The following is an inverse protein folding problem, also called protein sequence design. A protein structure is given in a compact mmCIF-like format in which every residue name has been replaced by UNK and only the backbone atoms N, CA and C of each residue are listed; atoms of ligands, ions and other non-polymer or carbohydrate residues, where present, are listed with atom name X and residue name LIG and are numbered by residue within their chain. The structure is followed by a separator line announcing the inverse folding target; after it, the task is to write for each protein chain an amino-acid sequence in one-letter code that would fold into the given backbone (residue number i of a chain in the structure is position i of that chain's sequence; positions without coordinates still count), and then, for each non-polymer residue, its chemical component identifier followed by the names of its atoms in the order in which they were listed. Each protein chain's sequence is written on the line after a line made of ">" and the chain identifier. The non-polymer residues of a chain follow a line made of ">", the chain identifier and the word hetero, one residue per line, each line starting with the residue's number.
data_IF_207024861268
#
_entry.id   IF_207024861268
#
_cell.length_a   1.000
_cell.length_b   1.000
_cell.length_c   1.000
_cell.angle_alpha   90.00
_cell.angle_beta   90.00
_cell.angle_gamma   90.00
#
_symmetry.space_group_name_H-M   'P 1'
#
loop_
_entity.id
_entity.type
_entity.pdbx_description
1 polymer ?
#
# COMPACT_ATOMS: atom_id res chain seq x y z
N UNK A 1 14.71 -56.17 -27.54
CA UNK A 1 14.81 -57.16 -25.96
C UNK A 1 15.36 -55.90 -25.35
N UNK A 2 14.43 -55.70 -23.89
CA UNK A 2 13.92 -55.12 -23.45
C UNK A 2 14.29 -54.86 -22.33
N UNK A 3 14.34 -53.35 -21.54
CA UNK A 3 14.07 -53.05 -20.09
C UNK A 3 13.85 -51.62 -19.99
N UNK A 4 12.12 -51.91 -19.96
CA UNK A 4 10.94 -50.68 -19.39
C UNK A 4 11.34 -50.95 -17.91
N UNK A 5 11.19 -49.23 -17.58
CA UNK A 5 10.77 -48.66 -16.23
C UNK A 5 9.48 -47.67 -16.35
N UNK A 6 9.17 -48.37 -15.08
CA UNK A 6 7.74 -47.84 -15.42
C UNK A 6 7.60 -46.18 -14.89
N UNK A 7 6.60 -45.27 -15.17
CA UNK A 7 5.87 -44.49 -14.44
C UNK A 7 6.38 -44.22 -13.02
N UNK A 8 6.48 -42.91 -12.67
CA UNK A 8 5.70 -42.40 -11.80
C UNK A 8 4.88 -40.91 -11.88
N UNK A 9 3.86 -40.83 -11.64
CA UNK A 9 3.19 -39.69 -11.47
C UNK A 9 2.13 -39.83 -10.41
N UNK A 10 1.37 -38.95 -9.77
CA UNK A 10 1.54 -37.70 -9.69
C UNK A 10 1.59 -37.04 -8.02
N UNK A 11 2.25 -36.46 -7.58
CA UNK A 11 1.68 -35.69 -5.94
C UNK A 11 2.06 -34.18 -6.37
N UNK A 12 0.55 -33.83 -6.03
CA UNK A 12 -0.25 -32.31 -6.02
C UNK A 12 0.73 -31.43 -4.99
N UNK A 13 1.82 -30.43 -5.59
CA UNK A 13 1.68 -29.48 -4.46
C UNK A 13 1.10 -28.78 -4.29
N UNK A 14 0.72 -28.56 -2.96
CA UNK A 14 -0.28 -28.03 -2.08
C UNK A 14 0.02 -26.41 -2.34
N UNK A 15 -0.93 -26.08 -2.29
CA UNK A 15 -0.99 -23.94 -2.87
C UNK A 15 -0.35 -23.39 -1.27
N UNK A 16 0.30 -22.20 -1.62
CA UNK A 16 1.02 -21.45 -0.92
C UNK A 16 0.21 -21.11 0.72
N UNK A 17 -0.91 -21.21 0.62
CA UNK A 17 -1.72 -20.53 1.59
C UNK A 17 -1.55 -21.64 3.20
N UNK A 18 -1.37 -22.70 3.08
CA UNK A 18 -1.04 -23.61 4.38
C UNK A 18 0.32 -23.56 5.06
N UNK A 19 1.74 -22.79 4.35
CA UNK A 19 2.27 -22.81 4.93
C UNK A 19 2.30 -21.93 6.19
N UNK A 20 1.25 -20.84 5.82
CA UNK A 20 1.47 -19.91 7.02
C UNK A 20 1.43 -19.89 8.39
N UNK A 21 0.04 -21.62 8.55
CA UNK A 21 -0.42 -21.60 9.62
C UNK A 21 0.38 -22.36 10.92
N UNK A 22 1.67 -23.10 10.29
CA UNK A 22 2.24 -24.06 11.32
C UNK A 22 3.13 -23.37 11.92
N UNK A 23 3.54 -22.37 11.89
CA UNK A 23 5.15 -21.45 12.07
C UNK A 23 4.77 -20.72 13.97
N UNK A 24 3.52 -20.83 14.50
CA UNK A 24 2.88 -20.47 15.56
C UNK A 24 2.39 -21.67 16.73
N UNK A 25 3.65 -22.69 16.35
CA UNK A 25 3.29 -23.77 17.55
C UNK A 25 5.43 -24.07 17.97
N UNK A 26 5.77 -23.01 18.11
CA UNK A 26 6.83 -23.36 19.43
C UNK A 26 7.83 -21.92 19.89
N UNK A 27 7.30 -21.95 21.17
CA UNK A 27 7.64 -21.10 22.28
C UNK A 27 7.79 -21.59 23.29
N UNK A 28 9.01 -21.91 24.16
CA UNK A 28 9.20 -22.64 24.93
C UNK A 28 8.20 -22.27 26.19
N UNK A 29 7.74 -22.53 27.28
CA UNK A 29 7.55 -22.44 28.69
C UNK A 29 8.50 -21.71 29.39
N UNK A 30 8.55 -20.25 29.83
CA UNK A 30 9.03 -19.55 30.43
C UNK A 30 8.21 -19.08 31.61
N UNK A 31 8.29 -19.99 33.05
CA UNK A 31 7.48 -19.58 34.28
C UNK A 31 8.90 -18.11 34.57
N UNK A 32 8.65 -16.95 34.75
CA UNK A 32 9.50 -15.97 35.18
C UNK A 32 8.83 -14.25 35.57
N UNK A 33 8.54 -14.51 37.01
CA UNK A 33 8.24 -13.10 37.30
C UNK A 33 8.32 -12.09 36.91
N UNK A 34 7.72 -11.10 36.69
CA UNK A 34 8.32 -10.02 35.98
C UNK A 34 8.09 -8.64 37.29
N UNK A 35 9.64 -8.86 37.89
CA UNK A 35 9.44 -7.58 38.84
C UNK A 35 11.23 -6.98 37.90
N UNK A 36 10.83 -5.49 37.41
CA UNK A 36 12.29 -4.82 36.86
C UNK A 36 12.93 -4.64 35.39
N UNK A 37 12.03 -3.70 35.03
CA UNK A 37 12.80 -3.41 33.69
C UNK A 37 12.02 -2.04 33.79
N UNK A 38 12.92 -0.76 34.42
CA UNK A 38 12.45 0.98 34.22
C UNK A 38 13.57 1.72 33.08
N UNK A 39 12.61 1.98 31.90
CA UNK A 39 13.76 2.86 31.39
C UNK A 39 12.27 4.04 30.88
N UNK A 40 12.84 5.49 31.55
CA UNK A 40 11.97 6.67 31.03
C UNK A 40 11.32 6.96 29.86
N UNK A 41 10.28 7.43 29.56
CA UNK A 41 9.51 7.96 28.32
C UNK A 41 10.20 9.42 28.71
N UNK A 42 10.65 10.16 27.72
CA UNK A 42 10.77 11.76 27.47
C UNK A 42 9.31 12.11 27.32
N UNK A 43 8.34 12.29 27.30
CA UNK A 43 6.94 13.37 26.96
C UNK A 43 6.79 13.81 28.43
N UNK A 44 7.54 15.40 28.87
CA UNK A 44 7.07 16.24 29.63
C UNK A 44 7.66 17.53 29.35
N UNK A 45 6.86 18.10 28.53
CA UNK A 45 6.90 19.77 28.05
C UNK A 45 5.89 20.25 26.99
N UNK A 46 4.45 20.46 27.76
CA UNK A 46 3.15 21.51 27.55
C UNK A 46 2.80 22.68 28.35
N UNK A 47 2.86 23.83 28.26
CA UNK A 47 2.08 24.36 29.48
C UNK A 47 0.22 24.20 29.57
N UNK A 48 -0.02 25.04 31.11
CA UNK A 48 -1.20 24.43 31.58
C UNK A 48 -2.51 24.82 31.44
N UNK A 49 -2.78 25.64 30.19
CA UNK A 49 -4.13 26.59 30.14
C UNK A 49 -5.03 25.68 29.51
N UNK A 50 -4.66 24.42 28.83
CA UNK A 50 -5.59 23.57 27.68
C UNK A 50 -5.90 22.23 28.00
N UNK A 51 -6.08 22.34 29.15
CA UNK A 51 -6.60 20.65 30.06
C UNK A 51 -7.61 20.49 30.65
N UNK A 52 -8.51 21.34 30.30
CA UNK A 52 -9.69 21.61 31.09
C UNK A 52 -10.40 21.95 30.52
N UNK A 53 -10.98 21.70 28.99
CA UNK A 53 -12.19 20.92 27.85
C UNK A 53 -12.27 19.14 27.31
N UNK A 54 -11.39 18.81 28.14
CA UNK A 54 -11.36 17.10 27.87
C UNK A 54 -11.63 16.74 29.27
N UNK A 55 -13.13 15.94 29.19
CA UNK A 55 -13.49 15.61 30.46
C UNK A 55 -12.68 14.41 30.95
N UNK A 56 -12.64 13.90 31.85
CA UNK A 56 -12.04 13.07 33.16
C UNK A 56 -12.02 11.38 32.12
N UNK A 57 -10.59 10.62 32.22
CA UNK A 57 -10.51 9.27 31.94
C UNK A 57 -10.50 8.96 30.49
N UNK A 58 -9.42 9.01 29.93
CA UNK A 58 -9.19 7.94 29.25
C UNK A 58 -7.53 7.94 29.38
N UNK A 59 -6.91 7.71 30.16
CA UNK A 59 -5.37 7.37 30.33
C UNK A 59 -5.39 6.01 29.61
N UNK A 60 -5.28 5.80 28.55
CA UNK A 60 -5.36 4.66 27.50
C UNK A 60 -3.39 4.30 28.35
N UNK A 61 -2.89 3.66 29.04
CA UNK A 61 -1.75 3.05 29.16
C UNK A 61 -1.81 1.68 28.22
N UNK A 62 -0.35 1.73 27.71
CA UNK A 62 0.05 0.47 26.69
C UNK A 62 0.43 -0.53 27.49
N UNK A 63 -0.47 -0.84 28.55
CA UNK A 63 -0.59 -2.50 29.20
C UNK A 63 -2.12 -3.24 29.11
N UNK A 64 -2.98 -2.48 28.44
CA UNK A 64 -4.33 -3.25 28.48
C UNK A 64 -4.64 -4.44 27.14
N UNK A 65 -4.13 -4.54 25.96
CA UNK A 65 -4.44 -4.80 25.11
C UNK A 65 -4.06 -6.44 24.70
N UNK A 66 -3.79 -6.94 26.09
CA UNK A 66 -4.09 -8.63 26.02
C UNK A 66 -5.01 -9.13 26.86
N UNK A 67 -5.60 -8.32 27.52
CA UNK A 67 -7.02 -8.62 28.94
C UNK A 67 -8.24 -8.59 27.83
N UNK A 68 -8.13 -7.65 27.03
CA UNK A 68 -9.52 -7.26 26.55
C UNK A 68 -9.38 -8.47 25.48
N UNK A 69 -8.39 -8.91 24.56
CA UNK A 69 -8.60 -10.32 23.87
C UNK A 69 -8.54 -11.57 24.25
N UNK A 70 -8.20 -11.59 25.50
CA UNK A 70 -8.66 -12.93 26.48
C UNK A 70 -10.32 -12.95 26.78
N UNK A 71 -10.60 -11.72 27.62
CA UNK A 71 -11.99 -11.90 27.46
C UNK A 71 -12.87 -12.19 26.48
N UNK A 72 -12.75 -11.42 25.61
CA UNK A 72 -13.61 -11.63 24.59
C UNK A 72 -13.79 -13.27 24.08
N UNK A 73 -12.77 -13.80 24.18
CA UNK A 73 -13.00 -14.95 23.81
C UNK A 73 -13.48 -16.17 24.80
N UNK A 74 -13.53 -15.92 26.16
CA UNK A 74 -14.68 -16.80 26.79
C UNK A 74 -15.49 -16.54 27.18
N UNK A 75 -16.13 -15.01 26.59
CA UNK A 75 -17.75 -14.73 26.61
C UNK A 75 -18.60 -15.09 25.47
N UNK A 76 -17.85 -15.60 24.45
CA UNK A 76 -18.75 -16.29 23.13
C UNK A 76 -18.88 -17.78 23.21
N UNK A 77 -18.52 -18.35 24.30
CA UNK A 77 -18.73 -20.01 24.72
C UNK A 77 -20.28 -20.38 25.55
N UNK A 78 -20.62 -19.26 26.23
CA UNK A 78 -21.96 -19.48 27.29
C UNK A 78 -22.67 -19.58 27.04
N UNK A 79 -23.00 -19.09 25.91
CA UNK A 79 -24.06 -18.53 25.22
C UNK A 79 -25.04 -19.71 24.18
N UNK A 80 -24.37 -20.91 24.36
CA UNK A 80 -25.45 -21.42 23.12
C UNK A 80 -26.49 -22.52 23.68
N UNK A 81 -27.38 -22.14 24.29
CA UNK A 81 -28.97 -22.15 25.04
C UNK A 81 -29.15 -23.61 23.72
N UNK A 82 -29.33 -24.64 23.92
CA UNK A 82 -29.89 -25.96 23.34
C UNK A 82 -31.09 -25.50 22.56
N UNK A 83 -30.94 -25.04 21.10
CA UNK A 83 -32.36 -25.06 20.35
C UNK A 83 -32.68 -26.65 19.84
N UNK A 84 -33.57 -26.86 21.37
CA UNK A 84 -34.35 -28.04 21.08
C UNK A 84 -35.11 -28.43 19.60
N UNK A 85 -34.79 -29.03 18.31
CA UNK A 85 -35.51 -28.59 17.16
C UNK A 85 -36.80 -29.38 17.32
N UNK A 86 -37.65 -28.18 17.20
CA UNK A 86 -39.23 -28.58 16.45
C UNK A 86 -39.39 -28.05 15.28
N UNK A 87 -39.65 -29.34 14.67
CA UNK A 87 -40.18 -29.62 13.43
C UNK A 87 -40.59 -28.89 13.37
N UNK A 88 -40.86 -27.44 12.58
CA UNK A 88 -41.49 -26.29 11.70
C UNK A 88 -41.72 -27.30 10.18
N UNK A 89 -42.91 -27.50 10.21
CA UNK A 89 -43.44 -28.32 8.93
C UNK A 89 -43.41 -27.19 7.85
N UNK A 90 -42.43 -27.46 6.76
CA UNK A 90 -41.90 -26.39 5.63
C UNK A 90 -43.21 -26.26 5.27
N UNK A 91 -44.08 -25.20 5.20
CA UNK A 91 -44.82 -24.57 4.24
C UNK A 91 -44.20 -23.87 3.03
N UNK A 92 -43.98 -24.27 2.07
CA UNK A 92 -43.58 -23.96 0.59
C UNK A 92 -44.30 -23.25 0.06
N UNK A 93 -44.44 -21.96 0.70
CA UNK A 93 -44.85 -20.82 -0.49
C UNK A 93 -43.37 -19.97 -1.02
N UNK A 94 -43.61 -21.14 -2.43
CA UNK A 94 -43.21 -19.94 -3.67
C UNK A 94 -43.91 -18.91 -4.07
N UNK A 95 -43.10 -17.82 -3.10
CA UNK A 95 -44.13 -16.97 -3.92
C UNK A 95 -42.74 -16.19 -4.73
N UNK A 96 -43.18 -16.13 -5.74
CA UNK A 96 -42.71 -15.33 -6.88
C UNK A 96 -42.29 -14.14 -6.59
N UNK A 97 -41.06 -13.11 -6.58
CA UNK A 97 -40.94 -12.06 -6.85
C UNK A 97 -42.06 -11.03 -7.40
N UNK A 98 -42.29 -10.39 -6.83
CA UNK A 98 -43.59 -9.02 -6.98
C UNK A 98 -42.46 -8.15 -8.65
N UNK A 99 -43.36 -7.99 -9.78
CA UNK A 99 -42.82 -7.11 -10.67
C UNK A 99 -42.36 -5.99 -10.17
N UNK A 100 -43.46 -5.47 -9.28
CA UNK A 100 -43.65 -4.16 -8.31
C UNK A 100 -41.98 -4.00 -7.27
N UNK A 101 -41.69 -5.16 -6.52
CA UNK A 101 -40.65 -5.20 -5.54
C UNK A 101 -38.95 -4.95 -6.74
N UNK A 102 -38.87 -5.62 -7.18
CA UNK A 102 -37.85 -5.37 -8.65
C UNK A 102 -38.12 -3.73 -8.84
N UNK A 103 -39.01 -3.46 -9.95
CA UNK A 103 -38.97 -1.52 -9.66
C UNK A 103 -38.86 -0.96 -8.58
N UNK A 104 -39.14 -1.30 -7.06
CA UNK A 104 -38.82 -0.14 -6.51
C UNK A 104 -37.20 -0.13 -6.36
N UNK A 105 -36.34 -1.15 -6.27
CA UNK A 105 -35.13 -1.67 -5.96
C UNK A 105 -34.23 -0.94 -7.22
N UNK A 106 -34.60 -0.88 -8.67
CA UNK A 106 -34.35 -0.46 -9.25
C UNK A 106 -33.83 1.08 -9.48
N UNK A 107 -35.14 1.58 -8.74
CA UNK A 107 -35.38 2.65 -8.77
C UNK A 107 -34.31 3.76 -7.76
N UNK A 108 -34.23 3.02 -6.66
CA UNK A 108 -33.61 3.35 -5.73
C UNK A 108 -31.91 3.33 -6.04
N UNK A 109 -31.41 2.39 -6.42
CA UNK A 109 -30.09 2.30 -7.16
C UNK A 109 -29.99 3.03 -7.77
N UNK A 110 -30.87 3.62 -9.10
CA UNK A 110 -30.60 4.84 -9.75
C UNK A 110 -30.12 6.01 -9.01
N UNK A 111 -31.26 6.37 -8.18
CA UNK A 111 -31.00 7.84 -7.29
C UNK A 111 -29.78 7.73 -6.61
N UNK A 112 -29.28 6.58 -6.22
CA UNK A 112 -27.88 7.05 -5.13
C UNK A 112 -26.48 6.72 -6.19
N UNK A 113 -26.72 6.10 -7.54
CA UNK A 113 -25.39 6.10 -8.21
C UNK A 113 -25.60 7.26 -9.11
N UNK A 114 -26.68 8.12 -9.22
CA UNK A 114 -26.70 9.32 -9.77
C UNK A 114 -26.02 10.64 -8.81
N UNK A 115 -26.60 10.55 -7.80
CA UNK A 115 -25.24 11.50 -7.02
C UNK A 115 -23.76 10.98 -6.77
N UNK A 116 -23.54 10.05 -6.15
CA UNK A 116 -22.28 8.91 -6.22
C UNK A 116 -21.49 9.06 -7.14
N UNK A 117 -21.79 8.56 -8.38
CA UNK A 117 -20.82 8.66 -9.80
C UNK A 117 -19.57 10.01 -9.70
N UNK A 118 -20.66 11.27 -10.00
CA UNK A 118 -20.19 12.53 -9.99
C UNK A 118 -18.55 12.54 -8.74
N UNK A 119 -19.18 12.71 -8.09
CA UNK A 119 -18.52 12.61 -6.61
C UNK A 119 -17.40 12.26 -6.52
N UNK A 120 -17.64 10.82 -6.72
CA UNK A 120 -15.99 9.73 -7.02
C UNK A 120 -15.29 9.84 -7.30
N UNK A 121 -16.03 10.36 -9.31
CA UNK A 121 -14.95 10.80 -10.02
C UNK A 121 -13.95 12.03 -9.75
N UNK A 122 -14.40 13.02 -9.48
CA UNK A 122 -14.04 13.81 -9.05
C UNK A 122 -12.97 13.91 -7.48
N UNK A 123 -13.21 13.01 -6.93
CA UNK A 123 -12.66 12.60 -5.67
C UNK A 123 -11.06 11.91 -6.39
N UNK A 124 -11.35 11.06 -7.07
CA UNK A 124 -10.66 10.06 -7.99
C UNK A 124 -9.16 10.96 -8.79
N UNK A 125 -9.87 12.11 -9.21
CA UNK A 125 -8.82 13.14 -10.28
C UNK A 125 -8.09 13.31 -9.24
N UNK A 126 -8.91 14.30 -8.06
CA UNK A 126 -8.01 14.98 -7.03
C UNK A 126 -6.62 14.56 -6.29
N UNK A 127 -7.15 13.08 -6.01
CA UNK A 127 -6.29 11.75 -5.21
C UNK A 127 -5.31 11.80 -6.51
N UNK A 128 -5.45 11.69 -7.56
CA UNK A 128 -4.16 11.69 -8.61
C UNK A 128 -3.19 12.42 -9.37
N UNK A 129 -3.92 13.76 -8.78
CA UNK A 129 -2.79 15.14 -9.00
C UNK A 129 -2.57 14.79 -7.56
N UNK A 130 -2.86 14.59 -7.05
CA UNK A 130 -2.00 14.50 -5.42
C UNK A 130 -1.05 13.78 -5.30
N UNK A 131 -1.16 12.59 -5.86
CA UNK A 131 -0.25 11.84 -5.98
C UNK A 131 1.07 11.79 -7.17
N UNK A 132 0.50 12.45 -8.01
CA UNK A 132 1.68 13.39 -9.00
C UNK A 132 2.64 14.14 -8.55
N UNK A 133 1.86 14.90 -8.00
CA UNK A 133 3.18 16.12 -7.36
C UNK A 133 3.42 15.20 -6.01
N UNK A 134 3.26 14.64 -4.69
CA UNK A 134 4.16 13.71 -4.25
C UNK A 134 4.98 13.34 -5.29
N UNK A 135 4.66 12.23 -6.33
CA UNK A 135 5.75 11.33 -6.91
C UNK A 135 6.77 12.16 -7.40
N UNK A 136 6.50 13.26 -8.13
CA UNK A 136 7.64 14.14 -8.24
C UNK A 136 8.11 14.73 -7.04
N UNK A 137 8.08 15.18 -6.13
CA UNK A 137 8.72 15.59 -4.96
C UNK A 137 9.73 14.36 -4.67
N UNK A 138 9.12 12.94 -4.65
CA UNK A 138 9.97 12.14 -4.61
C UNK A 138 11.65 11.57 -5.70
N UNK A 139 10.83 11.73 -6.72
CA UNK A 139 11.52 11.73 -7.41
C UNK A 139 12.74 13.26 -8.20
N UNK A 140 12.38 13.92 -7.92
CA UNK A 140 13.29 15.26 -7.49
C UNK A 140 14.06 15.51 -6.36
N UNK A 141 13.88 14.72 -4.99
CA UNK A 141 14.68 14.72 -3.96
C UNK A 141 15.95 13.99 -4.53
N UNK A 142 15.72 12.69 -5.00
CA UNK A 142 16.03 11.37 -5.35
C UNK A 142 17.24 12.11 -6.50
N UNK A 143 17.13 12.21 -7.46
CA UNK A 143 17.91 13.04 -8.44
C UNK A 143 19.10 14.66 -7.64
N UNK A 144 18.01 14.97 -6.92
CA UNK A 144 19.06 16.03 -5.77
C UNK A 144 20.20 15.22 -5.07
N UNK A 145 19.66 14.21 -4.15
CA UNK A 145 20.19 13.59 -3.26
C UNK A 145 21.86 12.81 -4.22
N UNK A 146 21.31 12.32 -5.44
CA UNK A 146 21.93 11.55 -6.40
C UNK A 146 23.55 12.45 -6.64
N UNK A 147 23.16 13.61 -7.31
CA UNK A 147 23.85 14.88 -7.73
C UNK A 147 24.78 15.33 -6.30
N UNK A 148 24.32 15.47 -4.82
CA UNK A 148 25.05 15.67 -3.97
C UNK A 148 26.17 14.97 -3.88
N UNK A 149 26.29 13.50 -4.07
CA UNK A 149 27.21 12.53 -3.70
C UNK A 149 28.10 12.39 -4.96
N UNK A 150 27.54 12.58 -6.05
CA UNK A 150 28.18 12.81 -7.27
C UNK A 150 29.06 14.06 -7.99
N UNK A 151 29.35 14.77 -6.76
CA UNK A 151 30.13 15.82 -7.02
C UNK A 151 29.32 16.97 -7.94
N UNK A 152 28.43 17.20 -7.73
CA UNK A 152 27.31 17.72 -8.52
C UNK A 152 26.65 17.42 -10.41
N UNK A 153 26.95 16.15 -10.18
CA UNK A 153 26.85 15.60 -11.93
C UNK A 153 25.22 14.75 -11.77
N UNK A 154 24.68 15.07 -12.46
CA UNK A 154 22.86 14.14 -13.02
C UNK A 154 23.43 13.01 -12.94
N UNK A 155 22.20 12.07 -12.83
CA UNK A 155 22.04 10.94 -13.74
C UNK A 155 21.99 10.72 -15.42
N UNK A 156 22.49 9.85 -15.50
CA UNK A 156 22.40 9.78 -17.10
C UNK A 156 20.84 9.08 -17.41
N UNK A 157 20.87 9.38 -18.58
CA UNK A 157 18.98 9.16 -19.27
C UNK A 157 19.04 7.73 -19.53
N UNK A 158 20.40 7.16 -19.39
CA UNK A 158 20.31 5.80 -20.07
C UNK A 158 19.82 4.61 -18.73
N UNK A 159 20.84 4.93 -18.01
CA UNK A 159 21.20 4.22 -16.33
C UNK A 159 20.12 4.77 -15.66
N UNK A 160 19.71 6.34 -15.65
CA UNK A 160 18.88 6.80 -14.55
C UNK A 160 17.91 5.80 -13.34
N UNK A 161 16.82 5.03 -14.27
CA UNK A 161 16.47 4.07 -13.09
C UNK A 161 17.37 3.34 -12.10
N UNK A 162 18.13 2.58 -13.13
CA UNK A 162 19.64 2.01 -12.20
C UNK A 162 20.12 2.84 -10.85
N UNK A 163 21.10 4.20 -11.48
CA UNK A 163 21.37 4.78 -10.56
C UNK A 163 20.60 5.57 -9.90
N UNK A 164 19.22 5.18 -9.67
CA UNK A 164 18.45 5.68 -8.61
C UNK A 164 17.77 4.67 -7.61
N UNK A 165 17.41 3.49 -8.52
CA UNK A 165 17.49 2.12 -7.10
C UNK A 165 18.67 1.62 -6.84
N UNK A 166 19.64 1.32 -7.24
CA UNK A 166 21.04 0.73 -7.20
C UNK A 166 21.84 1.18 -6.36
N UNK A 167 22.94 0.45 -6.09
CA UNK A 167 23.95 1.23 -5.42
C UNK A 167 25.01 1.52 -6.35
N UNK A 168 25.88 2.82 -6.11
CA UNK A 168 26.58 3.55 -7.41
C UNK A 168 27.79 3.70 -6.32
N UNK A 169 28.77 3.74 -7.88
CA UNK A 169 29.93 4.76 -7.31
C UNK A 169 29.82 5.89 -7.96
N UNK A 170 31.25 6.50 -7.55
CA UNK A 170 31.48 8.21 -7.49
C UNK A 170 31.56 8.28 -9.62
N UNK A 171 31.65 7.58 -10.38
CA UNK A 171 31.45 7.77 -11.66
C UNK A 171 30.15 7.63 -12.16
N UNK A 172 28.99 6.89 -11.12
CA UNK A 172 27.91 6.27 -11.60
C UNK A 172 28.08 5.11 -11.80
N UNK A 173 28.62 4.26 -11.88
CA UNK A 173 27.97 3.23 -12.30
C UNK A 173 27.38 2.07 -11.34
N UNK A 174 26.57 1.19 -11.76
CA UNK A 174 26.04 0.51 -11.04
C UNK A 174 26.00 -0.86 -10.08
N UNK A 175 25.48 -1.31 -9.37
CA UNK A 175 26.26 -2.44 -8.75
C UNK A 175 24.43 -2.70 -7.85
N UNK A 176 23.91 -4.02 -7.73
CA UNK A 176 23.21 -4.63 -7.51
C UNK A 176 23.23 -4.86 -5.70
N UNK A 177 24.65 -5.04 -5.23
CA UNK A 177 25.16 -5.17 -4.02
C UNK A 177 26.03 -4.25 -3.17
N UNK A 178 25.73 -3.66 -1.96
CA UNK A 178 26.81 -2.37 -1.89
C UNK A 178 28.25 -2.99 -1.61
N UNK A 179 29.05 -2.34 -1.45
CA UNK A 179 30.38 -2.90 -1.88
C UNK A 179 31.60 -1.79 -1.45
N UNK A 180 33.16 -2.15 -0.97
CA UNK A 180 33.47 -0.87 -1.77
C UNK A 180 33.91 0.29 -2.52
N UNK A 181 33.79 -0.07 -3.43
CA UNK A 181 33.61 0.83 -4.61
C UNK A 181 31.91 1.43 -4.64
N UNK A 182 31.01 0.64 -4.63
CA UNK A 182 29.69 1.05 -4.29
C UNK A 182 28.98 1.28 -3.18
N UNK A 183 29.38 2.51 -2.95
CA UNK A 183 28.70 2.80 -1.43
C UNK A 183 27.86 4.03 -1.40
N UNK A 184 27.57 4.54 -2.79
CA UNK A 184 26.44 5.29 -2.70
C UNK A 184 25.10 4.73 -3.11
N UNK A 185 23.76 5.38 -2.84
CA UNK A 185 22.31 4.95 -2.83
C UNK A 185 21.97 4.07 -1.84
N UNK A 186 21.10 2.74 -2.42
CA UNK A 186 19.82 3.84 -3.34
C UNK A 186 18.86 5.03 -3.28
N UNK A 187 18.70 5.27 -3.87
CA UNK A 187 18.00 6.75 -3.22
C UNK A 187 16.19 6.56 -3.60
N UNK A 188 16.07 5.64 -4.33
CA UNK A 188 14.75 5.28 -4.42
C UNK A 188 14.20 4.16 -4.22
N UNK A 189 13.48 3.31 -3.74
CA UNK A 189 13.08 1.50 -3.69
C UNK A 189 12.61 1.64 -4.96
N UNK A 190 11.77 2.03 -5.58
CA UNK A 190 10.89 1.81 -6.61
C UNK A 190 10.69 2.68 -7.84
N UNK A 191 10.90 3.10 -8.97
CA UNK A 191 9.64 4.09 -9.53
C UNK A 191 8.61 4.61 -9.56
N UNK A 192 7.54 5.37 -9.41
CA UNK A 192 6.59 5.33 -8.53
C UNK A 192 5.63 5.06 -10.39
N UNK A 193 4.73 4.74 -10.69
CA UNK A 193 4.08 5.01 -12.12
C UNK A 193 2.95 5.76 -11.94
N UNK A 194 3.05 6.65 -13.27
CA UNK A 194 2.28 7.74 -12.91
C UNK A 194 0.93 7.87 -13.26
N UNK A 195 0.32 8.65 -11.97
CA UNK A 195 -1.32 8.07 -11.57
C UNK A 195 -2.11 8.98 -12.67
N UNK A 196 -1.64 10.11 -13.50
CA UNK A 196 -2.57 10.68 -14.90
C UNK A 196 -2.08 10.01 -16.09
N UNK A 197 -3.08 11.19 -17.14
CA UNK A 197 -2.63 11.22 -18.07
C UNK A 197 -2.70 9.89 -18.73
N UNK A 198 -2.63 9.83 -20.39
CA UNK A 198 -2.63 8.98 -21.56
C UNK A 198 -1.61 7.67 -21.18
N UNK A 199 -0.74 8.30 -20.31
CA UNK A 199 0.62 7.20 -19.89
C UNK A 199 0.42 6.69 -18.26
N UNK A 200 -0.94 6.95 -17.65
CA UNK A 200 -0.57 5.92 -16.68
C UNK A 200 -0.32 4.73 -16.50
N UNK A 201 0.35 4.64 -15.51
CA UNK A 201 1.07 3.41 -14.92
C UNK A 201 2.16 3.17 -15.63
N UNK A 202 2.89 4.35 -16.61
CA UNK A 202 4.09 4.12 -16.86
C UNK A 202 5.12 4.39 -15.93
N UNK A 203 6.18 3.51 -16.20
CA UNK A 203 7.31 3.76 -14.55
C UNK A 203 8.37 3.56 -15.39
N UNK A 204 8.52 3.83 -16.80
CA UNK A 204 9.99 4.47 -16.94
C UNK A 204 10.38 5.88 -17.25
N UNK A 205 11.61 5.80 -17.09
CA UNK A 205 12.04 7.57 -17.23
C UNK A 205 12.77 7.89 -18.52
N UNK A 206 12.62 8.55 -19.36
CA UNK A 206 13.59 8.64 -20.78
C UNK A 206 13.76 10.18 -20.85
N UNK A 207 14.94 10.56 -22.35
CA UNK A 207 14.22 11.70 -22.66
C UNK A 207 13.34 12.32 -23.71
N UNK A 208 12.98 11.37 -24.09
CA UNK A 208 11.85 11.39 -24.89
C UNK A 208 10.69 10.27 -24.82
N UNK A 209 9.69 10.54 -25.44
CA UNK A 209 8.01 9.96 -25.41
C UNK A 209 8.42 8.53 -25.88
N UNK A 210 7.38 7.46 -25.48
CA UNK A 210 7.72 5.79 -25.84
C UNK A 210 6.93 5.27 -25.23
N UNK A 211 6.55 4.12 -25.23
CA UNK A 211 5.58 3.21 -24.95
C UNK A 211 6.39 2.68 -23.04
N UNK A 212 5.45 2.87 -22.25
CA UNK A 212 5.46 2.69 -21.33
C UNK A 212 6.62 3.84 -20.16
N UNK A 213 6.69 4.98 -20.97
CA UNK A 213 7.49 6.18 -20.45
C UNK A 213 6.56 6.77 -19.77
N UNK A 214 6.64 6.94 -18.22
CA UNK A 214 5.71 7.80 -17.62
C UNK A 214 6.17 9.00 -17.36
N UNK A 215 7.37 9.30 -17.30
CA UNK A 215 8.56 10.20 -16.58
C UNK A 215 9.61 10.53 -17.74
N UNK A 216 9.36 12.05 -18.19
CA UNK A 216 10.60 12.62 -19.03
C UNK A 216 11.19 13.09 -18.11
N UNK A 217 12.75 12.99 -18.21
CA UNK A 217 13.86 13.55 -17.69
C UNK A 217 14.83 14.23 -18.46
N UNK A 218 15.69 15.31 -18.51
CA UNK A 218 16.58 16.13 -19.06
C UNK A 218 17.81 15.98 -18.14
N UNK A 219 18.31 15.17 -18.44
CA UNK A 219 19.91 15.04 -17.96
C UNK A 219 20.97 16.62 -17.53
N UNK A 220 20.64 17.32 -18.81
CA UNK A 220 21.57 18.24 -18.59
C UNK A 220 20.89 19.52 -17.56
N UNK A 221 19.71 19.55 -17.29
CA UNK A 221 18.92 20.30 -16.41
C UNK A 221 18.72 19.65 -15.26
N UNK A 222 18.66 18.33 -14.96
CA UNK A 222 18.65 17.64 -13.52
C UNK A 222 16.52 18.04 -13.21
N UNK A 223 15.95 18.05 -14.72
CA UNK A 223 14.83 17.83 -14.40
C UNK A 223 13.47 16.96 -14.56
N UNK A 224 12.91 16.66 -14.16
CA UNK A 224 12.08 15.51 -14.48
C UNK A 224 10.53 16.26 -14.31
N UNK A 225 9.74 15.63 -15.39
CA UNK A 225 8.01 16.18 -15.69
C UNK A 225 7.62 14.68 -15.75
N UNK A 226 6.09 14.95 -15.52
CA UNK A 226 5.11 14.41 -16.18
C UNK A 226 4.97 13.60 -18.18
N UNK A 227 5.25 12.65 -17.96
CA UNK A 227 4.92 12.44 -19.65
C UNK A 227 3.21 12.41 -20.39
N UNK A 228 3.22 14.01 -20.19
CA UNK A 228 1.53 14.07 -20.61
C UNK A 228 1.81 15.37 -21.68
N UNK A 229 0.64 15.65 -22.54
CA UNK A 229 0.98 16.12 -23.57
C UNK A 229 -0.49 17.29 -23.79
N UNK A 230 -1.63 16.78 -23.43
CA UNK A 230 -2.93 18.27 -23.66
C UNK A 230 -3.34 18.00 -22.14
N UNK A 231 -3.06 16.95 -20.85
CA UNK A 231 -3.81 16.49 -19.90
C UNK A 231 -3.42 18.06 -18.86
N UNK A 232 -4.55 18.10 -18.32
CA UNK A 232 -5.12 19.08 -17.36
C UNK A 232 -5.48 18.97 -15.92
N UNK A 233 -4.48 19.99 -14.90
CA UNK A 233 -5.49 20.01 -13.59
C UNK A 233 -6.91 20.38 -13.70
N UNK A 234 -7.81 19.98 -12.54
CA UNK A 234 -8.93 20.78 -12.75
C UNK A 234 -8.95 22.49 -12.55
N UNK A 235 -7.37 22.58 -12.50
CA UNK A 235 -7.11 24.55 -12.74
C UNK A 235 -6.89 24.81 -13.45
N UNK A 236 -6.65 23.95 -14.38
CA UNK A 236 -6.24 24.05 -16.26
C UNK A 236 -4.67 23.76 -16.65
N UNK A 237 -3.73 23.60 -15.11
CA UNK A 237 -2.41 23.68 -15.71
C UNK A 237 -2.38 22.24 -16.17
N UNK A 238 -1.16 22.42 -17.10
CA UNK A 238 -0.58 21.33 -17.49
C UNK A 238 0.45 20.09 -16.62
N UNK A 239 -0.35 18.93 -16.68
CA UNK A 239 1.03 18.06 -15.76
C UNK A 239 1.67 18.14 -16.15
N UNK A 240 2.45 18.60 -17.26
CA UNK A 240 3.65 18.78 -17.60
C UNK A 240 4.75 19.81 -16.84
N UNK A 241 4.23 20.89 -16.44
CA UNK A 241 4.29 22.28 -15.91
C UNK A 241 4.79 21.95 -14.30
N UNK A 242 4.24 21.05 -13.74
CA UNK A 242 4.37 20.91 -11.86
C UNK A 242 5.72 20.78 -12.02
#
# INVERSE_FOLDING_TARGET
>A
MPSSTAAASPSAAKSPVSAWCLSLRAAPAWSGTASGWNWPCPIRRLPPPLLKLLGSSVDVSCRDTIAVCHAAAAAWKTRTGSWRSRHMTHHEHGKGFSLIELVIVVVIIAIIGAIAIPRMSRGAAGAADSALIGDLSILRGAIDLYQTEHGGTFPSTANIVDQLTKYTDESGATSDTRTANYIYGPYLRKVPPLPVGARKGGTLISDSDGAGVGWIYDATAGTIRANTTTETDARGTLYSDY
#
